data_IF_088326308016
#
_entry.id   IF_088326308016
#
_cell.length_a   1.000
_cell.length_b   1.000
_cell.length_c   1.000
_cell.angle_alpha   90.00
_cell.angle_beta   90.00
_cell.angle_gamma   90.00
#
_symmetry.space_group_name_H-M   'P 1'
#
loop_
_entity.id
_entity.type
_entity.pdbx_description
1 polymer ?
#
# COMPACT_ATOMS: atom_id res chain seq x y z
N UNK A 1 13.30 -13.53 2.46
CA UNK A 1 12.83 -13.86 1.27
C UNK A 1 11.30 -13.67 1.81
N UNK A 2 10.17 -13.00 1.46
CA UNK A 2 9.14 -12.78 1.95
C UNK A 2 8.69 -14.35 0.83
N UNK A 3 7.86 -15.16 1.42
CA UNK A 3 7.21 -16.27 0.48
C UNK A 3 6.07 -16.12 0.07
N UNK A 4 5.40 -15.10 0.19
CA UNK A 4 3.97 -14.42 -0.48
C UNK A 4 4.51 -13.13 -1.61
N UNK A 5 5.74 -13.05 -1.58
CA UNK A 5 6.38 -12.44 -2.79
C UNK A 5 6.50 -10.95 -2.17
N UNK A 6 7.18 -9.62 -2.67
CA UNK A 6 7.38 -8.17 -2.61
C UNK A 6 6.06 -7.32 -2.09
N UNK A 7 5.70 -6.91 -1.73
CA UNK A 7 4.21 -6.26 -1.53
C UNK A 7 4.68 -4.99 -2.35
N UNK A 8 4.04 -4.84 -3.32
CA UNK A 8 4.02 -3.64 -3.85
C UNK A 8 2.64 -3.28 -4.41
N UNK A 9 1.91 -1.92 -4.90
CA UNK A 9 0.94 -1.49 -5.76
C UNK A 9 0.65 -2.28 -6.76
N UNK A 10 1.65 -2.58 -7.26
CA UNK A 10 1.45 -3.62 -8.87
C UNK A 10 0.76 -4.83 -8.19
N UNK A 11 1.41 -5.82 -7.09
CA UNK A 11 0.72 -6.56 -6.87
C UNK A 11 -0.37 -6.82 -6.00
N UNK A 12 -0.64 -5.45 -5.46
CA UNK A 12 -1.67 -5.10 -4.58
C UNK A 12 -3.26 -4.92 -5.75
N UNK A 13 -2.68 -4.56 -6.95
CA UNK A 13 -3.77 -4.25 -8.07
C UNK A 13 -3.80 -4.74 -8.76
N UNK A 14 -3.20 -6.42 -9.04
CA UNK A 14 -3.51 -8.05 -9.93
C UNK A 14 -4.34 -8.49 -8.79
N UNK A 15 -3.99 -8.28 -7.27
CA UNK A 15 -4.99 -8.98 -5.74
C UNK A 15 -6.65 -8.21 -5.16
N UNK A 16 -6.54 -6.99 -5.97
CA UNK A 16 -7.75 -6.31 -6.19
C UNK A 16 -8.71 -6.76 -7.40
N UNK A 17 -8.00 -6.90 -8.74
CA UNK A 17 -8.51 -7.25 -9.75
C UNK A 17 -8.86 -8.65 -9.46
N UNK A 18 -8.38 -9.52 -9.12
CA UNK A 18 -8.16 -10.77 -8.92
C UNK A 18 -9.66 -11.10 -7.71
N UNK A 19 -9.74 -10.67 -6.91
CA UNK A 19 -10.86 -10.47 -5.99
C UNK A 19 -12.02 -10.07 -6.40
N UNK A 20 -12.23 -9.15 -7.06
CA UNK A 20 -13.14 -8.43 -8.07
C UNK A 20 -13.95 -9.65 -8.84
N UNK A 21 -13.15 -10.20 -9.49
CA UNK A 21 -13.34 -11.63 -10.35
C UNK A 21 -14.07 -12.51 -9.79
N UNK A 22 -13.34 -12.92 -8.45
CA UNK A 22 -13.90 -14.15 -7.87
C UNK A 22 -15.31 -13.97 -7.28
N UNK A 23 -15.11 -12.36 -6.99
CA UNK A 23 -16.93 -11.71 -6.14
C UNK A 23 -18.11 -11.51 -7.53
N UNK A 24 -17.47 -11.77 -8.82
CA UNK A 24 -18.41 -11.53 -9.90
C UNK A 24 -18.57 -10.25 -10.07
N UNK A 25 -17.51 -9.06 -9.48
CA UNK A 25 -18.37 -7.63 -10.01
C UNK A 25 -17.03 -6.89 -11.35
N UNK A 26 -18.15 -7.04 -12.03
CA UNK A 26 -17.51 -6.13 -13.95
C UNK A 26 -17.23 -5.11 -13.73
N UNK A 27 -17.22 -4.12 -12.78
CA UNK A 27 -16.95 -3.22 -12.74
C UNK A 27 -16.94 -2.17 -11.51
N UNK A 28 -16.56 -1.24 -10.84
CA UNK A 28 -15.52 -0.78 -9.75
C UNK A 28 -16.00 0.82 -9.28
N UNK A 29 -16.50 1.44 -8.43
CA UNK A 29 -15.47 2.95 -8.37
C UNK A 29 -14.67 2.11 -7.32
N UNK A 30 -13.61 3.00 -7.80
CA UNK A 30 -12.22 3.01 -6.44
C UNK A 30 -11.83 4.57 -6.14
N UNK A 31 -11.88 4.29 -4.54
CA UNK A 31 -11.27 5.34 -3.90
C UNK A 31 -9.59 5.16 -2.86
N UNK A 32 -8.95 5.87 -4.20
CA UNK A 32 -7.52 5.37 -3.41
C UNK A 32 -6.94 6.89 -1.96
N UNK A 33 -6.16 6.36 -0.82
CA UNK A 33 -6.15 7.21 -0.07
C UNK A 33 -4.74 6.54 0.73
N UNK A 34 -3.90 7.85 0.69
CA UNK A 34 -2.78 7.78 1.12
C UNK A 34 -1.85 6.64 -0.10
N UNK A 35 -1.00 5.84 0.56
CA UNK A 35 -0.66 4.53 -0.12
C UNK A 35 -1.43 3.95 -0.63
N UNK A 36 -2.78 3.70 -0.85
CA UNK A 36 -3.31 3.20 -1.66
C UNK A 36 -4.16 3.95 -2.86
N UNK A 37 -3.58 5.12 -2.90
CA UNK A 37 -3.33 5.74 -4.37
C UNK A 37 -2.50 5.05 -5.23
N UNK A 38 -0.96 4.42 -4.88
CA UNK A 38 -0.73 4.07 -5.85
C UNK A 38 -1.05 2.90 -5.96
N UNK A 39 -2.02 1.57 -5.42
CA UNK A 39 -2.40 0.70 -5.82
C UNK A 39 -4.00 0.82 -6.41
N UNK A 40 -4.35 2.15 -6.23
CA UNK A 40 -5.83 2.43 -7.11
C UNK A 40 -5.23 2.85 -8.55
N UNK A 41 -4.36 3.60 -8.35
CA UNK A 41 -3.52 4.11 -9.88
C UNK A 41 -3.12 2.52 -10.88
N UNK A 42 -2.23 1.61 -10.38
CA UNK A 42 -2.23 0.35 -10.39
C UNK A 42 -3.66 -0.29 -11.01
N UNK A 43 -4.63 -0.26 -10.23
CA UNK A 43 -5.50 -0.97 -10.89
C UNK A 43 -6.19 -0.67 -11.86
N UNK A 44 -6.03 1.27 -12.16
CA UNK A 44 -6.86 1.71 -12.95
C UNK A 44 -6.11 1.88 -14.26
N UNK A 45 -4.64 1.78 -14.17
CA UNK A 45 -3.86 1.41 -15.41
C UNK A 45 -3.35 0.00 -15.90
N UNK A 46 -3.68 -1.15 -14.98
CA UNK A 46 -3.43 -2.73 -15.68
C UNK A 46 -4.48 -3.22 -15.93
N UNK A 47 -5.72 -2.91 -15.20
CA UNK A 47 -6.93 -3.51 -15.30
C UNK A 47 -8.14 -2.65 -15.76
N UNK A 48 -8.24 -1.59 -16.63
CA UNK A 48 -8.86 -0.29 -16.92
C UNK A 48 -10.55 -0.92 -16.74
N UNK A 49 -10.62 -2.15 -17.32
CA UNK A 49 -12.06 -2.65 -17.95
C UNK A 49 -12.46 -3.07 -16.65
N UNK A 50 -12.46 -2.81 -15.43
CA UNK A 50 -12.81 -3.18 -13.93
C UNK A 50 -12.86 -1.55 -13.24
N UNK A 51 -12.40 -0.55 -13.58
CA UNK A 51 -12.61 0.54 -13.01
C UNK A 51 -13.80 1.65 -13.58
N UNK A 52 -14.99 2.09 -12.95
CA UNK A 52 -15.64 2.80 -13.60
C UNK A 52 -15.32 4.47 -13.67
N UNK A 53 -14.97 4.48 -12.27
CA UNK A 53 -14.26 5.96 -11.69
C UNK A 53 -13.66 5.61 -10.82
N UNK A 54 -12.48 6.64 -10.87
CA UNK A 54 -11.43 6.52 -9.81
C UNK A 54 -11.38 8.41 -8.78
N UNK A 55 -11.13 8.03 -7.77
CA UNK A 55 -10.93 9.27 -6.77
C UNK A 55 -9.72 8.90 -6.06
N UNK A 56 -8.83 9.61 -6.30
CA UNK A 56 -7.56 10.12 -5.05
C UNK A 56 -7.30 10.90 -4.03
N UNK A 57 -6.78 10.71 -3.32
CA UNK A 57 -6.84 11.41 -1.73
C UNK A 57 -5.74 11.39 -1.02
N UNK A 58 -4.64 12.35 -1.26
CA UNK A 58 -3.65 12.83 -0.08
C UNK A 58 -2.59 11.59 -0.73
N UNK A 59 -3.01 11.11 -1.79
CA UNK A 59 -1.64 10.55 -2.56
C UNK A 59 -0.26 10.87 -2.80
N UNK A 60 1.06 10.30 -2.58
CA UNK A 60 2.07 10.62 -3.59
C UNK A 60 2.73 10.23 -4.57
N UNK A 61 2.69 11.05 -5.61
CA UNK A 61 2.49 11.06 -7.51
C UNK A 61 3.90 11.15 -7.54
N UNK A 62 4.80 12.20 -6.86
CA UNK A 62 6.08 12.39 -7.59
C UNK A 62 7.16 12.18 -6.10
N UNK A 63 8.17 11.85 -5.90
CA UNK A 63 8.98 11.67 -5.26
C UNK A 63 9.40 12.50 -4.72
N UNK A 64 9.75 14.13 -5.87
CA UNK A 64 10.36 14.97 -5.62
C UNK A 64 9.14 16.28 -4.75
N UNK A 65 7.58 15.93 -4.58
CA UNK A 65 6.71 16.23 -4.20
C UNK A 65 7.29 16.25 -2.51
N UNK A 66 7.52 15.50 -1.95
CA UNK A 66 7.95 15.24 -0.65
C UNK A 66 9.38 16.03 -0.20
N UNK A 67 9.28 16.52 0.80
CA UNK A 67 10.66 17.23 1.65
C UNK A 67 11.42 16.27 1.98
N UNK A 68 13.00 16.62 1.80
CA UNK A 68 13.99 15.60 1.36
C UNK A 68 14.10 15.11 3.06
N UNK A 69 13.67 15.63 4.19
CA UNK A 69 13.66 15.35 5.25
C UNK A 69 12.73 14.26 5.28
N UNK A 70 11.38 13.94 4.91
CA UNK A 70 10.62 13.20 4.87
C UNK A 70 10.96 11.42 4.47
N UNK A 71 11.98 11.40 3.57
CA UNK A 71 12.62 10.13 3.46
C UNK A 71 13.64 9.93 4.13
N UNK A 72 14.48 10.99 4.60
CA UNK A 72 15.42 10.77 5.62
C UNK A 72 14.62 10.14 6.87
N UNK A 73 13.48 10.84 7.44
CA UNK A 73 12.98 10.22 8.64
C UNK A 73 12.64 8.79 7.94
N UNK A 74 11.81 8.45 6.88
CA UNK A 74 11.30 7.00 6.76
C UNK A 74 12.43 6.20 6.45
N UNK A 75 13.77 6.35 6.10
CA UNK A 75 15.08 5.54 5.94
C UNK A 75 15.31 4.71 7.54
N UNK A 76 15.22 6.23 8.66
CA UNK A 76 14.99 5.48 9.87
C UNK A 76 14.36 5.27 10.67
N UNK A 77 13.51 4.85 10.21
CA UNK A 77 12.35 4.42 10.78
C UNK A 77 12.62 3.19 11.31
N UNK A 78 12.32 2.67 12.74
CA UNK A 78 12.84 1.38 13.16
C UNK A 78 11.26 0.93 14.00
N UNK A 79 11.65 -0.42 14.30
CA UNK A 79 10.26 -1.01 15.67
C UNK A 79 10.23 -0.14 16.73
N UNK A 80 11.73 0.18 17.45
CA UNK A 80 12.08 0.88 18.64
C UNK A 80 11.15 2.13 18.52
N UNK A 81 11.33 3.01 17.52
CA UNK A 81 10.46 4.26 17.27
C UNK A 81 8.95 4.42 16.86
N UNK A 82 8.65 3.44 16.86
CA UNK A 82 7.45 3.30 16.46
C UNK A 82 6.26 4.13 17.60
N UNK A 83 5.29 4.39 17.34
CA UNK A 83 4.12 5.09 18.61
C UNK A 83 4.05 3.23 19.59
N UNK A 84 3.54 3.60 21.11
CA UNK A 84 3.47 2.29 21.97
C UNK A 84 2.02 1.71 21.68
N UNK A 85 1.09 2.31 20.95
CA UNK A 85 -0.24 2.09 19.98
C UNK A 85 -0.29 1.08 19.52
N UNK A 86 0.97 1.55 18.04
CA UNK A 86 1.23 0.59 17.11
C UNK A 86 1.74 -0.78 17.32
N UNK A 87 2.91 -0.48 18.43
CA UNK A 87 3.97 -1.99 19.00
C UNK A 87 2.92 -2.88 18.96
N UNK A 88 1.92 -2.53 20.19
CA UNK A 88 1.23 -3.31 21.20
C UNK A 88 0.29 -3.84 20.55
N UNK A 89 -0.22 -3.41 18.96
CA UNK A 89 -1.18 -4.14 18.46
C UNK A 89 -0.51 -4.93 17.12
N UNK A 90 0.80 -4.48 16.54
CA UNK A 90 0.98 -5.28 15.75
C UNK A 90 1.79 -6.60 16.51
N UNK A 91 2.37 -6.74 17.71
CA UNK A 91 2.68 -7.92 18.08
C UNK A 91 1.46 -8.61 18.87
N UNK A 92 0.38 -8.05 18.39
CA UNK A 92 -1.09 -9.78 18.75
C UNK A 92 -1.77 -9.89 17.86
N UNK A 93 -0.85 -9.85 16.57
CA UNK A 93 -1.87 -10.19 15.35
C UNK A 93 -0.32 -11.14 14.97
N UNK A 94 1.21 -10.95 15.19
CA UNK A 94 1.96 -11.43 14.57
C UNK A 94 3.46 -11.52 15.97
N UNK A 95 3.85 -12.72 15.47
CA UNK A 95 4.95 -12.74 16.93
C UNK A 95 6.12 -12.27 17.07
N UNK A 96 6.57 -11.43 15.44
CA UNK A 96 7.59 -11.64 15.13
C UNK A 96 7.78 -9.54 14.44
N UNK A 97 8.77 -9.27 14.80
CA UNK A 97 9.49 -7.62 14.50
C UNK A 97 9.13 -7.37 13.00
N UNK A 98 10.04 -8.58 12.78
CA UNK A 98 10.64 -8.62 11.06
C UNK A 98 9.61 -7.34 10.26
N UNK A 99 8.83 -7.85 10.14
CA UNK A 99 7.50 -7.46 9.62
C UNK A 99 7.08 -5.77 9.33
N UNK A 100 7.77 -5.25 10.42
CA UNK A 100 6.69 -3.86 11.56
C UNK A 100 7.51 -2.56 10.40
N UNK A 101 8.44 -2.65 9.71
CA UNK A 101 8.96 -1.55 9.49
C UNK A 101 9.51 -1.93 7.66
N UNK A 102 9.14 -2.67 7.32
CA UNK A 102 9.53 -3.58 6.10
C UNK A 102 8.07 -2.60 5.30
N UNK A 103 7.01 -2.59 5.32
CA UNK A 103 5.53 -2.22 4.78
C UNK A 103 6.42 -1.08 3.98
N UNK A 104 7.29 -0.40 3.71
CA UNK A 104 7.32 0.90 2.94
C UNK A 104 7.49 0.52 1.24
N UNK A 105 6.49 -0.13 0.86
CA UNK A 105 6.90 -0.17 -0.94
C UNK A 105 7.52 1.38 -1.17
N UNK A 106 8.99 0.75 -1.92
CA UNK A 106 9.38 1.47 -2.82
C UNK A 106 9.13 2.08 -3.75
N UNK A 107 8.04 3.28 -4.51
CA UNK A 107 7.56 3.39 -5.40
C UNK A 107 8.45 4.00 -6.31
#
# INVERSE_FOLDING_TARGET
MDPWGRVCFEQDADDVAALLVHLHIPKVCIIGFSNGVGTALQVAIRHPGLVDKLVVISGMYKREDMYPWFWEMMEKTTFEGMPSLYKEAYLKITPSEEGAVNDVSPG
#
